data_IF_814523454546
#
_entry.id   IF_814523454546
#
_cell.length_a   1.000
_cell.length_b   1.000
_cell.length_c   1.000
_cell.angle_alpha   90.00
_cell.angle_beta   90.00
_cell.angle_gamma   90.00
#
_symmetry.space_group_name_H-M   'P 1'
#
loop_
_entity.id
_entity.type
_entity.pdbx_description
1 polymer ?
#
# COMPACT_ATOMS: atom_id res chain seq x y z
N UNK A 1 1.95 4.40 -0.11
CA UNK A 1 1.62 5.63 -1.54
C UNK A 1 3.52 5.00 -2.02
N UNK A 2 3.52 4.32 -2.91
CA UNK A 2 4.97 4.79 -3.31
C UNK A 2 5.27 5.44 -4.04
N UNK A 3 6.31 5.76 -4.21
CA UNK A 3 6.41 7.66 -5.21
C UNK A 3 7.35 7.23 -5.67
N UNK A 4 7.51 7.32 -7.34
CA UNK A 4 8.52 7.41 -8.45
C UNK A 4 9.35 8.65 -7.47
N UNK A 5 10.32 8.57 -7.31
CA UNK A 5 11.58 9.59 -6.98
C UNK A 5 12.91 9.09 -7.83
N UNK A 6 13.03 10.18 -8.82
CA UNK A 6 14.19 9.96 -9.82
C UNK A 6 15.54 10.60 -9.10
N UNK A 7 16.32 10.26 -9.06
CA UNK A 7 17.79 10.65 -8.62
C UNK A 7 19.17 11.02 -9.55
N UNK A 8 19.40 11.93 -9.82
CA UNK A 8 20.16 12.11 -10.75
C UNK A 8 21.62 12.32 -10.07
N UNK A 9 22.66 11.36 -9.93
CA UNK A 9 24.01 11.86 -9.33
C UNK A 9 25.14 12.10 -10.55
N UNK A 10 26.01 13.15 -10.00
CA UNK A 10 27.39 13.34 -11.51
C UNK A 10 28.09 13.74 -11.29
N UNK A 11 29.21 14.03 -11.39
CA UNK A 11 30.72 14.18 -11.35
C UNK A 11 31.10 14.61 -12.71
N UNK A 12 31.74 16.09 -12.54
CA UNK A 12 31.97 17.06 -13.77
C UNK A 12 33.27 16.71 -14.36
N UNK A 13 33.70 16.37 -15.43
CA UNK A 13 34.60 16.21 -16.21
C UNK A 13 34.47 16.59 -17.72
N UNK A 14 35.12 15.47 -18.05
CA UNK A 14 35.07 15.38 -19.79
C UNK A 14 33.82 14.96 -20.16
N UNK A 15 33.91 14.00 -21.50
CA UNK A 15 32.31 13.42 -21.74
C UNK A 15 32.05 12.64 -20.91
N UNK A 16 30.42 12.07 -20.98
CA UNK A 16 29.47 11.30 -20.54
C UNK A 16 29.80 9.91 -20.55
N UNK A 17 30.12 9.49 -19.41
CA UNK A 17 29.72 8.09 -19.52
C UNK A 17 28.12 7.74 -18.45
N UNK A 18 26.74 6.91 -19.07
CA UNK A 18 25.76 7.23 -18.53
C UNK A 18 25.24 6.11 -18.03
N UNK A 19 24.89 6.13 -16.74
CA UNK A 19 24.05 4.46 -16.55
C UNK A 19 22.65 4.93 -16.10
N UNK A 20 21.74 3.74 -16.71
CA UNK A 20 20.36 4.51 -16.19
C UNK A 20 20.06 2.99 -15.30
N UNK A 21 18.65 3.40 -14.22
CA UNK A 21 18.36 2.37 -13.51
C UNK A 21 16.53 2.72 -13.34
N UNK A 22 15.71 2.14 -12.73
CA UNK A 22 14.62 2.67 -12.35
C UNK A 22 14.09 2.19 -10.88
N UNK A 23 14.35 3.31 -10.01
CA UNK A 23 13.71 3.83 -8.68
C UNK A 23 12.15 2.66 -8.17
N UNK A 24 11.46 2.37 -8.79
CA UNK A 24 10.04 1.79 -8.53
C UNK A 24 9.69 0.44 -8.72
N UNK A 25 8.82 -0.54 -7.94
CA UNK A 25 9.05 -1.78 -8.08
C UNK A 25 7.54 -2.12 -8.13
N UNK A 26 6.75 -3.29 -8.24
CA UNK A 26 5.45 -3.94 -8.57
C UNK A 26 5.03 -3.69 -7.28
N UNK A 27 3.90 -2.97 -6.77
CA UNK A 27 3.25 -3.09 -5.18
C UNK A 27 1.79 -2.83 -4.97
N UNK A 28 1.39 -2.49 -3.92
CA UNK A 28 -0.21 -2.02 -3.55
C UNK A 28 0.13 -0.71 -2.90
N UNK A 29 -0.54 0.27 -3.94
CA UNK A 29 -1.00 1.41 -3.31
C UNK A 29 -1.97 1.89 -2.61
N UNK A 30 -2.14 2.42 -1.99
CA UNK A 30 -3.18 2.93 -1.24
C UNK A 30 -3.80 3.88 -2.66
N UNK A 31 -5.43 3.69 -2.30
CA UNK A 31 -6.35 4.74 -2.96
C UNK A 31 -6.52 5.74 -2.03
N UNK A 32 -7.10 7.01 -3.07
CA UNK A 32 -6.70 8.51 -2.38
C UNK A 32 -8.12 8.28 -1.26
N UNK A 33 -9.38 7.42 -1.67
CA UNK A 33 -10.55 6.96 -0.77
C UNK A 33 -10.17 5.60 -0.31
N UNK A 34 -9.68 5.37 0.66
CA UNK A 34 -9.03 3.78 0.97
C UNK A 34 -9.96 3.02 2.46
N UNK A 35 -10.80 3.78 2.52
CA UNK A 35 -11.24 3.43 3.98
C UNK A 35 -12.39 2.37 3.38
N UNK A 36 -12.77 1.00 3.56
CA UNK A 36 -13.11 0.20 3.50
C UNK A 36 -14.29 -0.71 5.12
N UNK A 37 -14.81 -1.06 4.98
CA UNK A 37 -15.54 -1.79 6.00
C UNK A 37 -16.86 -2.86 5.73
N UNK A 38 -15.79 -3.80 6.19
CA UNK A 38 -17.14 -5.10 5.75
C UNK A 38 -16.86 -5.88 6.60
N UNK A 39 -17.89 -6.94 7.16
CA UNK A 39 -18.23 -8.56 8.07
C UNK A 39 -17.17 -8.04 9.01
N UNK A 40 -17.72 -7.00 9.70
CA UNK A 40 -16.82 -6.62 11.13
C UNK A 40 -15.29 -6.14 10.87
N UNK A 41 -14.69 -5.80 9.56
CA UNK A 41 -13.26 -5.52 9.94
C UNK A 41 -13.15 -4.50 9.21
N UNK A 42 -12.22 -3.58 9.36
CA UNK A 42 -11.41 -2.38 8.54
C UNK A 42 -10.81 -2.65 7.56
N UNK A 43 -10.60 -2.53 6.48
CA UNK A 43 -9.96 -2.79 5.39
C UNK A 43 -9.52 -1.84 4.70
N UNK A 44 -8.14 -1.94 3.71
CA UNK A 44 -8.00 -0.58 2.94
C UNK A 44 -7.71 -0.95 1.47
N UNK A 45 -8.20 0.09 1.24
CA UNK A 45 -8.80 -0.08 -0.42
C UNK A 45 -7.26 0.07 -1.41
N UNK A 46 -7.08 -0.52 -1.72
CA UNK A 46 -5.35 -0.56 -2.84
C UNK A 46 -5.73 -0.61 -4.09
N UNK A 47 -4.95 -0.23 -5.00
CA UNK A 47 -4.56 -0.05 -6.18
C UNK A 47 -3.26 -1.07 -6.64
N UNK A 48 -3.39 -1.73 -7.82
CA UNK A 48 -1.95 -2.42 -8.25
C UNK A 48 -1.24 -1.42 -9.06
N UNK A 49 0.16 -1.77 -9.03
CA UNK A 49 1.24 -0.79 -9.87
C UNK A 49 2.20 -1.73 -9.91
N UNK A 50 2.50 -1.18 -11.59
CA UNK A 50 2.96 -2.66 -12.10
C UNK A 50 2.16 -3.63 -12.98
N UNK A 51 3.10 -4.87 -12.91
CA UNK A 51 2.70 -5.98 -13.70
C UNK A 51 3.11 -7.04 -12.54
N UNK A 52 3.08 -6.67 -11.40
CA UNK A 52 3.00 -7.86 -10.06
C UNK A 52 2.60 -9.30 -10.11
N UNK A 53 3.29 -10.03 -9.21
CA UNK A 53 2.81 -11.56 -9.07
C UNK A 53 1.80 -11.46 -7.62
N UNK A 54 0.39 -11.37 -7.76
CA UNK A 54 -0.22 -10.60 -7.07
C UNK A 54 -0.55 -11.36 -5.75
N UNK A 55 -0.85 -12.89 -6.03
CA UNK A 55 -0.86 -13.91 -5.40
C UNK A 55 0.23 -14.31 -4.26
N UNK A 56 1.71 -13.17 -4.33
CA UNK A 56 2.45 -13.44 -3.40
C UNK A 56 2.42 -12.73 -2.23
N UNK A 57 1.58 -11.52 -2.20
CA UNK A 57 1.12 -10.53 -1.76
C UNK A 57 0.40 -10.74 -0.82
N UNK A 58 -0.26 -12.48 -0.34
CA UNK A 58 -1.54 -12.83 0.93
C UNK A 58 -0.24 -13.03 1.48
N UNK A 59 -0.89 -13.50 2.80
CA UNK A 59 -0.64 -13.82 4.18
C UNK A 59 0.97 -13.48 4.32
N UNK A 60 1.06 -11.95 3.82
CA UNK A 60 3.06 -11.38 4.28
C UNK A 60 2.16 -10.13 5.41
N UNK A 61 2.80 -10.08 6.47
CA UNK A 61 3.26 -8.86 7.16
C UNK A 61 3.21 -7.68 6.42
N UNK A 62 2.47 -6.73 6.41
CA UNK A 62 2.43 -5.82 5.23
C UNK A 62 2.66 -4.70 6.30
N UNK A 63 3.64 -4.02 5.84
CA UNK A 63 3.76 -2.39 6.68
C UNK A 63 3.14 -1.24 5.35
N UNK A 64 3.24 -0.08 5.91
CA UNK A 64 2.68 0.99 4.84
C UNK A 64 4.21 1.57 4.77
N UNK A 65 4.26 2.55 4.11
CA UNK A 65 5.24 3.25 3.68
C UNK A 65 5.13 4.12 2.45
N UNK A 66 5.51 5.37 1.83
CA UNK A 66 5.21 6.24 1.37
C UNK A 66 5.46 8.14 1.82
N UNK A 67 5.19 8.96 0.80
CA UNK A 67 4.46 10.41 1.59
C UNK A 67 3.86 11.09 1.62
N UNK A 68 3.49 12.26 2.48
CA UNK A 68 2.48 12.93 2.71
C UNK A 68 2.26 14.26 2.72
N UNK A 69 1.50 14.45 1.95
CA UNK A 69 1.13 15.96 1.87
C UNK A 69 0.81 16.79 3.01
N UNK A 70 1.65 17.54 4.30
CA UNK A 70 0.73 18.09 5.54
C UNK A 70 0.68 19.90 5.05
N UNK A 71 -0.53 20.35 5.59
CA UNK A 71 -0.35 21.66 5.90
C UNK A 71 -0.46 22.17 7.02
N UNK A 72 0.64 22.90 6.99
CA UNK A 72 0.74 23.96 7.74
C UNK A 72 0.55 25.62 8.33
N UNK A 73 -0.04 25.73 8.89
CA UNK A 73 -0.54 27.33 9.59
C UNK A 73 0.38 28.07 10.45
N UNK A 74 1.16 28.64 10.12
CA UNK A 74 1.48 29.56 11.14
C UNK A 74 1.50 30.93 10.84
N UNK A 75 1.09 31.85 11.92
CA UNK A 75 1.28 33.48 12.18
C UNK A 75 -0.37 33.68 10.79
N UNK A 76 -1.38 33.12 10.48
CA UNK A 76 -2.02 33.22 10.02
C UNK A 76 -1.73 33.03 8.13
N UNK A 77 -0.77 32.60 8.20
CA UNK A 77 0.16 32.10 6.54
C UNK A 77 0.26 30.66 6.26
N UNK A 78 -0.54 30.30 5.79
CA UNK A 78 -0.64 28.41 5.00
C UNK A 78 0.30 28.36 3.83
N UNK A 79 0.91 27.08 5.10
CA UNK A 79 2.45 26.48 3.46
C UNK A 79 1.86 24.98 3.73
N UNK A 80 2.65 24.19 2.38
CA UNK A 80 2.76 22.90 2.89
C UNK A 80 3.94 22.27 2.35
N UNK A 81 4.30 21.30 3.70
CA UNK A 81 5.26 20.43 3.28
C UNK A 81 4.93 19.13 3.08
N UNK A 82 6.27 18.63 2.28
CA UNK A 82 6.03 17.03 2.68
C UNK A 82 7.08 16.38 3.65
N UNK A 83 6.53 15.00 3.94
CA UNK A 83 7.11 13.87 5.10
C UNK A 83 7.21 12.60 4.32
N UNK A 84 8.20 11.82 4.12
CA UNK A 84 8.47 10.59 3.98
C UNK A 84 7.80 9.95 5.58
N UNK A 85 7.02 8.65 5.23
CA UNK A 85 6.39 8.50 6.63
C UNK A 85 7.12 6.50 6.27
N UNK A 86 7.38 6.08 6.90
CA UNK A 86 7.34 4.30 7.24
C UNK A 86 6.75 3.89 8.50
N UNK A 87 6.20 3.10 8.50
CA UNK A 87 5.33 2.11 9.53
C UNK A 87 6.49 0.66 10.11
N UNK A 88 7.00 0.92 10.77
CA UNK A 88 7.86 0.04 10.95
C UNK A 88 7.37 -1.64 11.16
N UNK A 89 6.43 -1.18 11.74
CA UNK A 89 5.64 -2.68 12.90
C UNK A 89 4.83 -3.00 11.63
N UNK A 90 4.44 -4.49 11.10
CA UNK A 90 3.26 -4.77 10.50
C UNK A 90 1.69 -4.49 11.35
N UNK A 91 1.23 -3.98 10.19
CA UNK A 91 -0.01 -3.28 10.75
C UNK A 91 -1.16 -3.77 9.86
N UNK A 92 -0.80 -4.33 9.19
CA UNK A 92 -2.00 -4.63 7.51
C UNK A 92 -1.39 -6.41 6.79
N UNK A 93 -2.69 -7.47 6.93
CA UNK A 93 -2.42 -8.49 5.93
C UNK A 93 -3.21 -8.99 5.28
N UNK A 94 -3.48 -9.36 3.70
CA UNK A 94 -3.96 -10.13 3.01
C UNK A 94 -4.21 -11.23 3.36
N UNK A 95 -5.40 -11.81 3.81
CA UNK A 95 -5.62 -13.17 3.81
C UNK A 95 -6.18 -14.02 2.78
N UNK A 96 -5.20 -15.36 2.80
CA UNK A 96 -6.37 -16.01 1.72
C UNK A 96 -7.49 -16.61 2.42
N UNK A 97 -8.38 -16.89 1.53
CA UNK A 97 -9.72 -17.80 1.97
C UNK A 97 -9.03 -18.94 1.94
N UNK A 98 -9.85 -19.58 3.43
CA UNK A 98 -9.91 -21.15 3.36
C UNK A 98 -9.97 -22.06 2.54
N UNK A 99 -8.98 -23.02 2.32
CA UNK A 99 -9.06 -23.65 1.11
C UNK A 99 -10.14 -24.97 1.27
N UNK A 100 -10.94 -25.05 2.41
CA UNK A 100 -11.97 -25.63 2.30
C UNK A 100 -13.07 -24.83 2.24
N UNK A 101 -13.08 -23.49 1.88
CA UNK A 101 -14.22 -23.01 0.82
C UNK A 101 -14.23 -22.49 -0.13
N UNK A 102 -12.49 -23.05 -1.00
CA UNK A 102 -12.36 -23.21 -2.00
C UNK A 102 -11.45 -24.48 -2.52
N UNK A 103 -12.57 -25.11 -3.17
CA UNK A 103 -11.31 -26.65 -3.38
C UNK A 103 -11.05 -26.51 -4.83
N UNK A 104 -11.45 -25.66 -5.54
CA UNK A 104 -10.53 -25.49 -7.10
C UNK A 104 -9.20 -24.72 -6.86
N UNK A 105 -9.00 -24.03 -6.07
CA UNK A 105 -7.66 -22.78 -5.25
C UNK A 105 -6.25 -23.73 -5.65
N UNK A 106 -6.55 -24.94 -5.48
CA UNK A 106 -5.19 -25.72 -5.50
C UNK A 106 -4.59 -25.92 -7.52
N UNK A 107 -5.78 -25.76 -8.51
CA UNK A 107 -5.86 -25.70 -9.68
C UNK A 107 -4.99 -24.40 -10.24
N UNK A 108 -5.86 -23.57 -9.74
CA UNK A 108 -5.49 -22.28 -10.21
C UNK A 108 -6.39 -20.78 -9.10
N UNK A 109 -4.88 -20.17 -8.21
CA UNK A 109 -5.25 -18.99 -7.65
C UNK A 109 -5.67 -18.15 -8.69
N UNK A 110 -6.98 -17.76 -8.84
CA UNK A 110 -7.86 -16.59 -9.49
C UNK A 110 -7.83 -15.44 -8.07
N UNK A 111 -7.00 -14.30 -8.69
CA UNK A 111 -7.02 -13.01 -7.79
C UNK A 111 -8.03 -11.79 -8.28
N UNK A 112 -9.12 -11.47 -7.91
CA UNK A 112 -9.45 -10.32 -8.38
C UNK A 112 -9.13 -9.55 -7.36
N UNK A 113 -8.16 -8.04 -8.34
CA UNK A 113 -7.61 -7.05 -8.06
C UNK A 113 -8.29 -6.32 -7.06
N UNK A 114 -9.41 -5.82 -7.09
CA UNK A 114 -10.43 -5.31 -6.32
C UNK A 114 -11.27 -5.47 -5.52
N UNK A 115 -11.35 -7.06 -5.43
CA UNK A 115 -12.08 -7.76 -4.11
C UNK A 115 -11.70 -8.30 -3.29
N UNK A 116 -10.40 -8.98 -3.54
CA UNK A 116 -9.10 -10.02 -3.18
C UNK A 116 -8.37 -9.34 -2.28
N UNK A 117 -7.61 -8.70 -2.74
CA UNK A 117 -6.08 -7.32 -2.68
C UNK A 117 -6.12 -6.42 -1.59
N UNK A 118 -7.63 -6.88 -0.77
CA UNK A 118 -8.00 -5.22 0.13
C UNK A 118 -7.39 -5.95 1.46
N UNK A 119 -5.95 -5.33 1.84
CA UNK A 119 -5.59 -5.59 3.36
C UNK A 119 -6.72 -5.56 4.30
N UNK A 120 -6.61 -5.87 5.72
CA UNK A 120 -7.21 -6.28 6.68
C UNK A 120 -6.18 -5.16 7.64
N UNK A 121 -6.71 -4.22 8.38
CA UNK A 121 -6.29 -3.21 9.21
C UNK A 121 -6.74 -3.30 10.44
N UNK A 122 -7.64 -3.47 11.04
CA UNK A 122 -8.35 -3.77 12.26
C UNK A 122 -9.62 -4.20 12.16
N UNK A 123 -10.32 -5.15 13.39
CA UNK A 123 -11.49 -4.98 13.58
C UNK A 123 -12.54 -4.06 13.93
N UNK A 124 -13.79 -3.73 13.34
CA UNK A 124 -14.98 -2.84 14.28
C UNK A 124 -15.00 -3.36 15.58
N UNK A 125 -15.08 -2.66 16.98
CA UNK A 125 -15.26 -3.02 17.94
C UNK A 125 -16.69 -3.10 17.61
N UNK A 126 -17.67 -3.85 17.88
CA UNK A 126 -19.45 -4.03 18.61
C UNK A 126 -19.34 -3.21 20.04
N UNK A 127 -19.78 -2.06 18.97
CA UNK A 127 -20.31 -1.19 20.38
C UNK A 127 -21.60 -2.11 20.69
N UNK A 128 -21.21 -2.81 22.17
CA UNK A 128 -22.28 -3.53 22.84
C UNK A 128 -23.13 -2.12 23.40
N UNK A 129 -24.48 -2.37 22.94
CA UNK A 129 -26.04 -1.80 23.44
C UNK A 129 -25.78 -1.60 24.74
N UNK A 130 -25.65 -0.59 25.20
CA UNK A 130 -25.91 -0.02 26.87
C UNK A 130 -27.68 0.53 26.35
N UNK A 131 -28.25 -0.62 26.73
CA UNK A 131 -29.47 -0.46 27.14
C UNK A 131 -30.16 -2.11 27.95
#
# INVERSE_FOLDING_TARGET
>A
MVEKAEVCIFVAGNGFHIVGAHTDSPCLKLKPVSKVAKGGYLEVGVQTYGGGLWHTWFDRDLIIAGRVMVREEKDGVVSYSHRLVRIEKPIMRIPTLAIHLDRDVREAFKVNAQSHLLPVLATTVKRGGLC
#
